data_IF_308799452782
#
_entry.id   IF_308799452782
#
_cell.length_a   1.000
_cell.length_b   1.000
_cell.length_c   1.000
_cell.angle_alpha   90.00
_cell.angle_beta   90.00
_cell.angle_gamma   90.00
#
_symmetry.space_group_name_H-M   'P 1'
#
loop_
_entity.id
_entity.type
_entity.pdbx_description
1 polymer ?
#
# COMPACT_ATOMS: atom_id res chain seq x y z
N UNK A 1 -40.03 -28.92 -27.10
CA UNK A 1 -39.46 -27.64 -26.65
C UNK A 1 -39.24 -27.24 -25.08
N UNK A 2 -40.41 -27.71 -24.21
CA UNK A 2 -39.97 -27.08 -22.91
C UNK A 2 -38.67 -28.03 -22.09
N UNK A 3 -38.80 -29.07 -22.43
CA UNK A 3 -37.71 -30.22 -22.02
C UNK A 3 -36.00 -29.74 -22.28
N UNK A 4 -36.08 -29.01 -23.98
CA UNK A 4 -34.87 -28.77 -23.59
C UNK A 4 -34.30 -27.45 -23.44
N UNK A 5 -35.48 -26.62 -23.35
CA UNK A 5 -35.16 -25.21 -22.19
C UNK A 5 -34.42 -25.64 -20.79
N UNK A 6 -35.34 -26.37 -20.58
CA UNK A 6 -35.20 -26.84 -19.14
C UNK A 6 -33.20 -27.42 -19.06
N UNK A 7 -32.83 -27.96 -19.84
CA UNK A 7 -31.58 -28.53 -19.95
C UNK A 7 -30.65 -27.79 -20.23
N UNK A 8 -30.62 -26.68 -21.34
CA UNK A 8 -30.29 -25.30 -21.05
C UNK A 8 -29.73 -24.84 -20.00
N UNK A 9 -31.13 -24.13 -19.35
CA UNK A 9 -30.87 -23.90 -18.31
C UNK A 9 -30.13 -24.01 -17.25
N UNK A 10 -30.27 -25.49 -16.95
CA UNK A 10 -29.83 -26.26 -16.05
C UNK A 10 -27.97 -25.80 -16.30
N UNK A 11 -27.62 -26.24 -17.66
CA UNK A 11 -25.94 -25.74 -17.76
C UNK A 11 -25.91 -25.18 -17.87
N UNK A 12 -26.77 -23.74 -18.29
CA UNK A 12 -25.92 -22.22 -17.80
C UNK A 12 -26.13 -22.06 -16.43
N UNK A 13 -26.57 -22.85 -15.64
CA UNK A 13 -26.61 -22.52 -13.96
C UNK A 13 -25.32 -23.27 -13.75
N UNK A 14 -25.12 -24.35 -14.53
CA UNK A 14 -24.21 -25.49 -13.77
C UNK A 14 -22.83 -24.10 -14.20
N UNK A 15 -22.53 -23.91 -15.71
CA UNK A 15 -21.60 -23.13 -16.31
C UNK A 15 -21.26 -21.74 -15.16
N UNK A 16 -22.02 -21.05 -15.15
CA UNK A 16 -22.28 -19.51 -14.31
C UNK A 16 -21.73 -19.92 -12.82
N UNK A 17 -22.08 -21.17 -12.18
CA UNK A 17 -21.78 -21.37 -10.56
C UNK A 17 -20.30 -22.40 -10.93
N UNK A 18 -19.94 -22.63 -11.50
CA UNK A 18 -18.42 -23.13 -11.85
C UNK A 18 -17.60 -22.25 -12.13
N UNK A 19 -18.11 -20.97 -12.95
CA UNK A 19 -17.25 -19.79 -12.86
C UNK A 19 -17.25 -19.40 -11.43
N UNK A 20 -18.18 -18.79 -11.29
CA UNK A 20 -18.03 -18.34 -9.72
C UNK A 20 -17.27 -19.06 -8.67
N UNK A 21 -17.12 -20.21 -8.74
CA UNK A 21 -16.36 -20.62 -7.58
C UNK A 21 -14.77 -21.04 -8.04
N UNK A 22 -14.69 -20.69 -9.48
CA UNK A 22 -13.15 -20.73 -9.91
C UNK A 22 -12.70 -19.46 -9.93
N UNK A 23 -13.48 -18.21 -9.72
CA UNK A 23 -13.35 -16.79 -9.71
C UNK A 23 -12.63 -16.67 -8.16
N UNK A 24 -13.66 -17.56 -7.29
CA UNK A 24 -13.78 -17.29 -5.25
C UNK A 24 -12.30 -18.02 -5.22
N UNK A 25 -12.30 -19.04 -6.06
CA UNK A 25 -10.94 -20.45 -4.99
C UNK A 25 -9.77 -19.78 -6.42
N UNK A 26 -8.91 -19.72 -6.99
CA UNK A 26 -8.31 -19.14 -7.84
C UNK A 26 -8.05 -18.05 -8.25
N UNK A 27 -9.35 -17.57 -9.01
CA UNK A 27 -8.86 -15.90 -9.36
C UNK A 27 -8.20 -15.99 -11.10
N UNK A 28 -7.82 -14.77 -11.32
CA UNK A 28 -7.88 -14.32 -12.83
C UNK A 28 -6.86 -13.74 -12.78
N UNK A 29 -5.63 -14.26 -13.40
CA UNK A 29 -4.22 -13.16 -13.64
C UNK A 29 -4.76 -12.63 -14.64
N UNK A 30 -4.44 -10.95 -15.08
CA UNK A 30 -4.80 -10.25 -16.51
C UNK A 30 -4.10 -9.00 -16.48
N UNK A 31 -3.83 -8.86 -17.77
CA UNK A 31 -2.98 -7.88 -18.00
C UNK A 31 -4.22 -6.51 -18.24
N UNK A 32 -5.13 -6.75 -18.67
CA UNK A 32 -5.96 -5.83 -19.46
C UNK A 32 -6.57 -5.32 -18.07
N UNK A 33 -6.47 -5.02 -17.18
CA UNK A 33 -6.74 -3.39 -16.18
C UNK A 33 -5.63 -2.71 -15.83
N UNK A 34 -4.18 -3.19 -16.36
CA UNK A 34 -3.43 -2.33 -16.40
C UNK A 34 -3.42 -0.94 -16.91
N UNK A 35 -3.63 -0.52 -17.88
CA UNK A 35 -4.14 0.85 -18.70
C UNK A 35 -4.92 1.44 -18.09
N UNK A 36 -6.18 1.04 -17.11
CA UNK A 36 -7.41 1.28 -16.67
C UNK A 36 -6.45 1.70 -15.33
N UNK A 37 -5.98 0.82 -14.25
CA UNK A 37 -5.24 1.02 -13.19
C UNK A 37 -4.80 2.45 -13.94
N UNK A 38 -3.35 2.40 -14.73
CA UNK A 38 -2.68 3.61 -14.53
C UNK A 38 -3.19 5.28 -15.34
N UNK A 39 -4.28 4.93 -15.89
CA UNK A 39 -5.19 6.30 -16.17
C UNK A 39 -5.49 6.99 -15.35
N UNK A 40 -6.39 5.93 -14.46
CA UNK A 40 -6.99 6.49 -12.99
C UNK A 40 -5.87 7.31 -11.85
N UNK A 41 -4.82 6.46 -11.90
CA UNK A 41 -3.65 6.81 -10.99
C UNK A 41 -3.30 8.64 -11.31
N UNK A 42 -3.05 8.79 -12.76
CA UNK A 42 -2.58 9.94 -13.72
C UNK A 42 -3.58 11.01 -13.58
N UNK A 43 -5.26 10.06 -13.57
CA UNK A 43 -6.40 11.39 -13.55
C UNK A 43 -6.02 11.98 -11.70
N UNK A 44 -5.23 11.41 -11.09
CA UNK A 44 -4.94 12.15 -9.24
C UNK A 44 -3.65 12.80 -9.09
N UNK A 45 -3.03 12.59 -10.10
CA UNK A 45 -1.55 13.87 -10.30
C UNK A 45 -1.17 13.40 -11.63
N UNK A 46 -0.84 13.93 -12.49
CA UNK A 46 0.13 13.44 -13.93
C UNK A 46 1.55 13.10 -13.89
N UNK A 47 1.68 13.93 -12.94
CA UNK A 47 3.34 13.12 -12.85
C UNK A 47 3.13 11.59 -11.72
N UNK A 48 2.33 11.18 -11.63
CA UNK A 48 2.37 10.06 -10.78
C UNK A 48 2.04 8.91 -11.29
N UNK A 49 2.09 7.37 -11.89
CA UNK A 49 2.39 6.50 -12.95
C UNK A 49 2.98 5.69 -12.18
N UNK A 50 1.82 4.49 -12.64
CA UNK A 50 2.52 2.88 -11.95
C UNK A 50 2.39 2.10 -13.20
N UNK A 51 4.26 1.14 -13.34
CA UNK A 51 4.25 0.02 -14.10
C UNK A 51 3.62 -1.17 -13.12
N UNK A 52 2.36 -2.03 -14.18
CA UNK A 52 1.83 -3.03 -13.37
C UNK A 52 2.57 -4.16 -14.25
N UNK A 53 2.83 -5.28 -14.19
CA UNK A 53 3.16 -6.47 -15.05
C UNK A 53 2.12 -7.14 -14.97
N UNK A 54 0.78 -7.59 -13.90
CA UNK A 54 -0.53 -8.43 -14.05
C UNK A 54 -0.97 -7.62 -13.17
N UNK A 55 -2.45 -7.97 -12.95
CA UNK A 55 -3.23 -8.11 -12.09
C UNK A 55 -4.00 -9.63 -12.11
N UNK A 56 -3.75 -9.78 -10.59
CA UNK A 56 -4.46 -10.68 -10.03
C UNK A 56 -5.71 -10.14 -9.37
N UNK A 57 -7.14 -11.02 -10.05
CA UNK A 57 -8.52 -10.38 -9.51
C UNK A 57 -8.86 -12.20 -8.94
N UNK A 58 -9.38 -11.79 -7.61
CA UNK A 58 -10.29 -12.98 -6.51
C UNK A 58 -11.67 -12.39 -6.51
N UNK A 59 -12.91 -13.19 -6.81
CA UNK A 59 -14.37 -12.79 -6.28
C UNK A 59 -14.48 -12.94 -4.76
N UNK A 60 -14.82 -12.66 -3.70
CA UNK A 60 -15.30 -13.16 -2.39
C UNK A 60 -16.53 -12.95 -1.95
N UNK A 61 -16.93 -14.00 -2.36
CA UNK A 61 -18.31 -14.97 -1.98
C UNK A 61 -19.12 -14.18 -0.78
N UNK A 62 -18.60 -14.75 0.50
CA UNK A 62 -19.31 -14.45 1.81
C UNK A 62 -18.98 -12.55 2.19
N UNK A 63 -18.07 -11.85 1.60
CA UNK A 63 -18.35 -10.25 1.52
C UNK A 63 -18.71 -10.07 0.83
N UNK A 64 -18.86 -10.38 -0.50
CA UNK A 64 -19.54 -9.63 -1.52
C UNK A 64 -18.45 -8.51 -2.16
N UNK A 65 -16.88 -8.88 -1.97
CA UNK A 65 -15.98 -8.08 -2.70
C UNK A 65 -14.98 -8.83 -3.54
N UNK A 66 -14.83 -7.96 -4.74
CA UNK A 66 -13.40 -8.04 -5.38
C UNK A 66 -12.19 -7.92 -4.85
N UNK A 67 -11.19 -8.41 -4.75
CA UNK A 67 -9.82 -8.37 -4.49
C UNK A 67 -9.18 -8.80 -5.60
N UNK A 68 -8.46 -7.04 -5.73
CA UNK A 68 -7.79 -7.21 -6.71
C UNK A 68 -6.03 -7.02 -6.26
N UNK A 69 -5.08 -7.53 -6.89
CA UNK A 69 -3.91 -7.68 -6.35
C UNK A 69 -2.83 -7.31 -7.35
N UNK A 70 -2.03 -6.52 -7.70
CA UNK A 70 -0.93 -5.81 -8.86
C UNK A 70 0.50 -7.02 -8.39
N UNK A 71 1.09 -7.44 -9.06
CA UNK A 71 2.20 -8.32 -9.51
C UNK A 71 3.36 -7.15 -10.29
N UNK A 72 4.89 -7.14 -9.95
CA UNK A 72 5.50 -6.48 -10.52
C UNK A 72 5.24 -5.15 -11.05
N UNK A 73 4.84 -4.60 -9.68
CA UNK A 73 4.86 -3.27 -10.02
C UNK A 73 5.97 -2.22 -9.28
N UNK A 74 5.93 -1.03 -10.78
CA UNK A 74 7.03 -0.19 -9.86
C UNK A 74 6.33 1.32 -9.60
N UNK A 75 6.26 2.27 -8.92
CA UNK A 75 5.49 3.58 -8.50
C UNK A 75 6.87 4.36 -8.75
N UNK A 76 6.25 5.19 -9.78
CA UNK A 76 6.92 6.45 -10.59
C UNK A 76 6.41 7.40 -10.36
N UNK A 77 7.37 8.54 -9.76
CA UNK A 77 6.79 10.05 -9.72
C UNK A 77 8.01 10.72 -10.22
N UNK A 78 7.48 11.70 -11.43
CA UNK A 78 8.52 12.71 -12.19
C UNK A 78 9.85 11.47 -12.48
N UNK A 79 10.72 11.70 -12.18
CA UNK A 79 11.48 10.40 -11.94
C UNK A 79 12.41 9.99 -11.42
N UNK A 80 11.39 9.29 -10.53
CA UNK A 80 11.73 8.31 -9.01
C UNK A 80 10.89 7.72 -8.91
N UNK A 81 11.23 6.16 -8.96
CA UNK A 81 11.16 4.81 -9.01
C UNK A 81 11.36 4.40 -7.67
N UNK A 82 10.02 3.69 -6.85
CA UNK A 82 10.06 2.75 -6.14
C UNK A 82 9.22 1.63 -6.61
N UNK A 83 10.05 -0.03 -6.60
CA UNK A 83 9.45 -0.90 -6.43
C UNK A 83 8.22 -1.20 -5.47
N UNK A 84 7.65 -1.55 -5.64
CA UNK A 84 6.34 -2.18 -4.92
C UNK A 84 6.50 -3.89 -4.75
N UNK A 85 6.09 -4.31 -3.63
CA UNK A 85 5.87 -5.77 -3.88
C UNK A 85 4.37 -5.78 -4.77
N UNK A 86 3.53 -5.01 -3.98
CA UNK A 86 2.01 -5.47 -4.71
C UNK A 86 1.44 -3.99 -3.79
N UNK A 87 0.06 -4.05 -4.74
CA UNK A 87 -0.87 -2.86 -4.42
C UNK A 87 -2.18 -3.92 -4.17
N UNK A 88 -2.47 -4.01 -3.16
CA UNK A 88 -3.76 -4.80 -2.71
C UNK A 88 -5.25 -3.70 -2.78
N UNK A 89 -6.42 -3.95 -3.94
CA UNK A 89 -7.53 -3.08 -3.53
C UNK A 89 -8.61 -4.14 -3.08
N UNK A 90 -9.81 -3.40 -2.70
CA UNK A 90 -11.03 -4.06 -2.33
C UNK A 90 -12.47 -3.07 -3.04
N UNK A 91 -13.09 -4.09 -3.85
CA UNK A 91 -14.21 -3.63 -4.31
C UNK A 91 -15.20 -4.01 -3.71
N UNK A 92 -15.80 -3.13 -3.38
CA UNK A 92 -17.16 -3.73 -2.72
C UNK A 92 -18.44 -3.82 -3.95
N UNK A 93 -19.04 -5.37 -4.09
CA UNK A 93 -19.98 -5.08 -5.06
C UNK A 93 -21.15 -4.56 -4.98
N UNK A 94 -21.50 -4.80 -3.66
CA UNK A 94 -22.60 -3.58 -2.70
C UNK A 94 -22.82 -2.27 -2.96
N UNK A 95 -21.89 -1.64 -3.20
CA UNK A 95 -21.55 -0.48 -3.16
C UNK A 95 -21.51 -0.02 -5.12
N UNK A 96 -20.70 -1.12 -5.26
CA UNK A 96 -21.21 -0.97 -6.99
C UNK A 96 -22.44 -0.82 -7.51
N UNK A 97 -23.07 -1.97 -7.18
CA UNK A 97 -24.51 -1.95 -7.74
C UNK A 97 -25.86 -1.02 -6.97
N UNK A 98 -25.07 0.00 -6.00
CA UNK A 98 -25.73 0.97 -5.65
C UNK A 98 -25.39 2.60 -6.13
N UNK A 99 -24.31 2.25 -6.76
CA UNK A 99 -23.68 3.24 -7.92
C UNK A 99 -22.80 4.19 -6.98
N UNK A 100 -22.19 4.00 -5.67
CA UNK A 100 -21.53 4.48 -4.47
C UNK A 100 -20.18 4.49 -4.73
N UNK A 101 -19.18 4.64 -4.29
CA UNK A 101 -17.92 4.64 -4.53
C UNK A 101 -17.54 3.17 -3.87
N UNK A 102 -16.92 2.30 -5.44
CA UNK A 102 -16.97 1.22 -4.88
C UNK A 102 -15.31 0.63 -4.20
N UNK A 103 -14.44 1.33 -4.09
CA UNK A 103 -13.14 0.93 -3.53
C UNK A 103 -13.46 0.95 -2.28
N UNK A 104 -13.22 0.33 -1.32
CA UNK A 104 -13.27 0.11 0.28
C UNK A 104 -12.51 0.12 0.79
N UNK A 105 -11.02 -0.65 0.18
CA UNK A 105 -9.93 -0.24 0.73
C UNK A 105 -8.47 -0.43 -0.19
N UNK A 106 -7.60 -0.07 0.49
CA UNK A 106 -6.26 -0.29 -0.23
C UNK A 106 -5.23 -0.43 0.45
N UNK A 107 -4.20 -1.65 0.08
CA UNK A 107 -3.16 -1.42 0.60
C UNK A 107 -1.97 -1.93 -0.04
N UNK A 108 -1.21 -0.90 -0.05
CA UNK A 108 0.42 -1.02 -0.57
C UNK A 108 1.77 -1.29 0.26
N UNK A 109 2.22 -2.26 -0.10
CA UNK A 109 3.66 -3.11 0.36
C UNK A 109 4.38 -2.66 -0.64
N UNK A 110 5.23 -2.18 0.06
CA UNK A 110 6.71 -2.07 -0.28
C UNK A 110 7.77 -3.22 -0.30
N UNK A 111 8.99 -3.33 -1.81
CA UNK A 111 10.07 -3.97 -1.21
C UNK A 111 10.95 -3.58 -0.57
N UNK A 112 12.38 -3.76 -0.29
CA UNK A 112 13.27 -3.11 0.44
C UNK A 112 13.57 -1.78 -0.33
N UNK A 113 13.36 -0.65 0.58
CA UNK A 113 14.29 0.42 -0.70
C UNK A 113 14.86 1.34 0.61
N UNK A 114 15.70 1.78 -0.04
CA UNK A 114 16.41 2.64 0.03
C UNK A 114 16.00 3.69 1.04
N UNK A 115 16.33 4.25 2.06
CA UNK A 115 15.17 5.25 2.79
C UNK A 115 15.45 6.78 2.16
N UNK A 116 16.91 6.66 1.59
CA UNK A 116 17.33 8.01 0.84
C UNK A 116 16.04 8.39 -0.11
N UNK A 117 16.14 7.27 -1.28
CA UNK A 117 15.06 6.93 -2.30
C UNK A 117 13.90 7.33 -1.78
N UNK A 118 12.86 6.78 -0.87
CA UNK A 118 11.87 7.29 -0.04
C UNK A 118 11.93 8.40 0.31
N UNK A 119 12.40 8.93 1.03
CA UNK A 119 12.75 10.24 1.22
C UNK A 119 12.56 11.35 -0.07
N UNK A 120 13.32 11.09 -0.82
CA UNK A 120 13.74 11.69 -2.40
C UNK A 120 12.25 12.25 -3.09
N UNK A 121 11.28 10.93 -3.03
CA UNK A 121 10.21 10.53 -3.46
C UNK A 121 9.33 11.65 -3.10
N UNK A 122 9.07 11.27 -1.39
CA UNK A 122 8.15 12.00 -0.91
C UNK A 122 8.51 13.53 -0.82
N UNK A 123 9.49 14.20 -0.78
CA UNK A 123 9.94 15.36 -0.90
C UNK A 123 9.45 16.27 -2.49
N UNK A 124 9.37 15.21 -3.58
CA UNK A 124 9.09 15.61 -4.72
C UNK A 124 7.59 15.77 -4.83
N UNK A 125 6.58 14.90 -3.84
CA UNK A 125 5.53 15.13 -4.07
C UNK A 125 4.97 15.96 -3.22
N UNK A 126 5.47 16.16 -2.44
CA UNK A 126 4.72 17.08 -1.45
C UNK A 126 5.25 19.00 -1.03
N UNK A 127 6.94 18.69 -1.87
CA UNK A 127 7.71 20.12 -1.65
C UNK A 127 7.98 20.35 -0.23
N UNK A 128 8.02 19.57 0.50
CA UNK A 128 8.35 20.10 1.73
C UNK A 128 10.24 20.16 2.21
N UNK A 129 10.61 21.15 2.21
CA UNK A 129 11.93 21.78 2.51
C UNK A 129 12.93 20.94 3.76
N UNK A 130 12.10 20.59 4.91
CA UNK A 130 12.57 19.97 6.04
C UNK A 130 13.14 18.80 5.30
N UNK A 131 12.29 18.05 4.21
CA UNK A 131 13.06 16.40 4.11
C UNK A 131 14.11 16.37 3.33
N UNK A 132 14.91 17.80 2.51
CA UNK A 132 15.90 17.87 2.05
C UNK A 132 16.90 17.78 3.12
N UNK A 133 16.29 18.98 4.55
CA UNK A 133 17.22 18.34 5.24
C UNK A 133 17.70 16.95 5.88
N UNK A 134 16.47 16.12 6.16
CA UNK A 134 16.46 14.75 6.28
C UNK A 134 17.40 13.90 5.32
N UNK A 135 17.28 14.08 3.99
CA UNK A 135 17.86 13.24 2.71
C UNK A 135 19.47 13.86 2.91
N UNK A 136 19.60 14.77 3.57
CA UNK A 136 21.41 15.18 3.90
C UNK A 136 21.74 14.53 5.13
N UNK A 137 21.11 14.12 6.29
CA UNK A 137 21.75 13.42 7.58
C UNK A 137 21.78 12.08 7.21
N UNK A 138 20.73 11.45 6.34
CA UNK A 138 20.47 9.96 5.95
C UNK A 138 21.92 9.75 5.12
N UNK A 139 22.71 8.89 5.49
CA UNK A 139 23.90 8.18 4.73
C UNK A 139 23.72 6.78 4.14
N UNK A 140 22.64 6.17 4.74
CA UNK A 140 22.61 4.49 4.10
C UNK A 140 21.26 3.99 5.21
N UNK A 141 20.47 2.76 4.76
CA UNK A 141 19.65 2.06 5.34
C UNK A 141 18.58 1.42 4.20
N UNK A 142 17.62 1.09 4.73
CA UNK A 142 16.58 0.86 4.03
C UNK A 142 15.20 0.52 5.02
N UNK A 143 14.37 0.58 4.34
CA UNK A 143 12.61 0.78 5.04
C UNK A 143 11.88 -0.46 4.37
N UNK A 144 11.32 -1.24 4.79
CA UNK A 144 9.58 -2.03 4.27
C UNK A 144 8.55 -1.28 4.90
N UNK A 145 7.76 -1.26 4.04
CA UNK A 145 6.68 -0.39 4.74
C UNK A 145 5.18 -1.35 4.05
N UNK A 146 4.32 -1.58 5.17
CA UNK A 146 3.05 -1.97 4.73
C UNK A 146 2.41 -0.13 4.64
N UNK A 147 0.81 0.29 3.86
CA UNK A 147 0.39 1.21 4.16
C UNK A 147 -1.09 1.17 3.77
N UNK A 148 -2.27 0.89 4.70
CA UNK A 148 -3.45 0.64 4.42
C UNK A 148 -4.37 1.17 4.64
N UNK A 149 -5.44 2.12 4.08
CA UNK A 149 -5.99 2.63 3.57
C UNK A 149 -7.43 2.42 3.75
N UNK A 150 -8.61 2.73 3.94
CA UNK A 150 -9.88 2.95 3.65
C UNK A 150 -10.65 3.99 3.52
N UNK A 151 -11.48 3.59 2.77
CA UNK A 151 -12.44 4.39 2.15
C UNK A 151 -14.05 4.70 2.63
N UNK A 152 -14.93 5.67 2.42
CA UNK A 152 -16.20 5.44 2.40
C UNK A 152 -16.83 5.48 1.56
N UNK A 153 -18.26 5.36 1.54
CA UNK A 153 -18.95 5.31 0.49
C UNK A 153 -18.98 6.38 -0.91
N UNK A 154 -18.58 8.09 -0.16
CA UNK A 154 -18.08 9.27 -0.81
C UNK A 154 -16.76 8.88 -1.34
N UNK A 155 -15.74 8.46 -0.91
CA UNK A 155 -14.31 8.31 -1.47
C UNK A 155 -13.48 8.82 -0.67
N UNK A 156 -13.80 9.12 0.60
CA UNK A 156 -12.75 9.74 1.23
C UNK A 156 -12.05 8.52 2.31
N UNK A 157 -10.80 9.37 2.23
CA UNK A 157 -10.07 8.50 3.23
C UNK A 157 -10.26 8.71 4.56
N UNK A 158 -11.03 7.21 5.32
CA UNK A 158 -11.39 6.82 6.59
C UNK A 158 -9.82 7.58 7.71
N UNK A 159 -10.07 8.11 8.89
CA UNK A 159 -9.42 8.41 9.54
C UNK A 159 -8.72 7.40 10.80
N UNK A 160 -8.33 6.20 9.70
CA UNK A 160 -8.22 4.94 10.53
C UNK A 160 -7.10 4.36 10.09
N UNK A 161 -6.01 4.99 9.10
CA UNK A 161 -4.84 4.62 8.14
C UNK A 161 -4.11 3.80 9.46
N UNK A 162 -3.55 2.92 8.84
CA UNK A 162 -2.30 2.22 9.20
C UNK A 162 -0.75 2.34 8.33
N UNK A 163 -0.08 2.44 8.92
CA UNK A 163 1.43 2.36 8.20
C UNK A 163 1.85 1.83 9.51
N UNK A 164 2.74 0.55 8.72
CA UNK A 164 3.50 -0.52 9.63
C UNK A 164 4.64 -0.82 8.93
N UNK A 165 5.87 -1.34 9.53
CA UNK A 165 7.10 -1.33 8.64
C UNK A 165 8.86 -1.19 9.66
N UNK A 166 9.30 -1.76 9.16
CA UNK A 166 10.78 -1.85 9.69
C UNK A 166 11.72 -0.53 8.80
N UNK A 167 12.65 -0.09 9.91
CA UNK A 167 14.21 0.16 9.31
C UNK A 167 15.01 -0.92 9.57
N UNK A 168 16.36 -0.89 8.43
CA UNK A 168 17.14 -1.96 8.93
C UNK A 168 18.75 -0.86 7.92
N UNK A 169 19.56 -0.86 9.34
CA UNK A 169 20.69 -0.59 8.91
C UNK A 169 20.75 0.86 8.48
N UNK A 170 19.72 1.68 9.30
CA UNK A 170 19.96 3.28 9.06
C UNK A 170 21.13 3.47 9.82
N UNK A 171 22.13 4.44 9.02
CA UNK A 171 22.89 5.36 9.29
C UNK A 171 22.80 6.90 8.95
N UNK A 172 22.91 7.54 10.02
CA UNK A 172 22.79 9.14 10.16
C UNK A 172 23.96 9.53 10.60
N UNK A 173 24.48 11.11 9.73
CA UNK A 173 25.36 11.61 10.31
C UNK A 173 25.62 12.98 10.31
N UNK A 174 25.62 13.53 11.12
CA UNK A 174 25.32 14.98 11.60
C UNK A 174 26.53 15.35 12.29
N UNK A 175 27.72 16.71 11.14
CA UNK A 175 28.78 17.35 11.60
C UNK A 175 30.03 16.12 12.16
N UNK A 176 29.98 15.83 13.63
CA UNK A 176 30.70 14.67 14.66
C UNK A 176 29.97 13.68 14.89
N UNK A 177 29.03 13.44 14.87
CA UNK A 177 27.91 12.44 15.80
C UNK A 177 27.25 11.68 14.43
N UNK A 178 28.04 10.38 14.43
CA UNK A 178 27.27 9.48 14.07
C UNK A 178 26.39 8.36 14.50
N UNK A 179 25.36 7.70 13.99
CA UNK A 179 24.01 6.95 14.33
C UNK A 179 23.90 5.69 13.35
N UNK A 180 24.89 4.68 13.44
CA UNK A 180 25.16 3.57 12.80
C UNK A 180 24.00 2.42 12.92
N UNK A 181 23.78 1.23 11.87
CA UNK A 181 23.00 -0.01 12.50
C UNK A 181 21.77 0.27 13.13
N UNK A 182 21.45 1.41 12.85
CA UNK A 182 20.00 1.77 13.17
C UNK A 182 18.99 0.72 12.74
N UNK A 183 18.28 0.47 13.54
CA UNK A 183 16.87 -0.90 13.05
C UNK A 183 15.54 -0.46 13.92
N UNK A 184 14.45 -0.50 13.61
CA UNK A 184 13.37 -0.30 14.24
C UNK A 184 12.35 -1.04 13.79
N UNK A 185 10.76 -1.55 14.55
CA UNK A 185 9.85 -1.84 13.59
C UNK A 185 9.04 -0.34 14.41
N UNK A 186 8.20 0.30 13.24
CA UNK A 186 7.12 1.30 13.67
C UNK A 186 5.95 0.65 12.80
N UNK A 187 5.13 1.13 13.92
CA UNK A 187 3.17 1.79 13.74
C UNK A 187 3.26 2.94 13.86
N UNK A 188 2.30 2.94 12.45
CA UNK A 188 1.72 5.06 12.31
C UNK A 188 0.11 4.89 12.48
N UNK A 189 -0.47 5.27 12.84
CA UNK A 189 -2.10 5.28 12.93
C UNK A 189 -2.37 6.89 12.87
N UNK A 190 -3.02 7.56 12.71
CA UNK A 190 -4.07 8.46 13.32
C UNK A 190 -3.75 9.41 14.61
N UNK A 191 -3.75 8.33 15.61
CA UNK A 191 -3.57 8.84 16.60
C UNK A 191 -2.25 8.59 17.43
N UNK A 192 -1.57 7.37 16.83
CA UNK A 192 -0.27 7.19 18.12
C UNK A 192 1.09 6.58 16.94
N UNK A 193 2.01 6.81 17.23
CA UNK A 193 3.39 6.54 16.40
C UNK A 193 4.32 5.88 17.37
N UNK A 194 4.32 4.91 17.24
CA UNK A 194 4.58 3.56 18.00
C UNK A 194 5.90 2.74 17.23
N UNK A 195 7.27 2.91 18.30
CA UNK A 195 8.59 2.36 17.74
C UNK A 195 8.47 1.47 18.54
N UNK A 196 9.01 0.16 18.03
CA UNK A 196 9.62 -1.26 18.88
C UNK A 196 11.20 -1.53 18.65
N UNK A 197 11.47 -2.45 19.43
CA UNK A 197 13.40 -2.73 19.15
C UNK A 197 13.93 -2.19 18.39
N UNK A 198 13.95 -0.59 18.97
CA UNK A 198 14.89 0.11 18.67
C UNK A 198 16.14 0.20 19.16
N UNK A 199 17.62 0.13 17.70
CA UNK A 199 18.89 -0.42 18.37
C UNK A 199 19.62 0.32 17.33
N UNK A 200 20.21 1.16 17.83
CA UNK A 200 21.32 1.73 17.20
C UNK A 200 23.04 2.04 18.20
N UNK A 201 23.61 2.35 17.19
CA UNK A 201 25.40 3.08 17.98
C UNK A 201 25.43 4.26 17.47
N UNK A 202 26.20 4.81 18.79
CA UNK A 202 26.43 6.53 18.70
C UNK A 202 27.53 6.33 18.69
N UNK A 203 28.64 6.84 18.18
CA UNK A 203 30.23 6.66 18.21
C UNK A 203 30.70 5.24 18.89
N UNK A 204 30.15 4.59 18.21
CA UNK A 204 30.56 3.03 18.31
C UNK A 204 29.68 2.47 20.06
N UNK A 205 28.87 3.24 20.48
CA UNK A 205 28.04 2.74 21.70
C UNK A 205 26.98 2.11 21.56
N UNK A 206 26.43 0.82 21.69
CA UNK A 206 24.73 0.25 21.50
C UNK A 206 24.34 0.65 22.44
N UNK A 207 23.29 1.21 22.06
CA UNK A 207 22.13 1.90 23.02
C UNK A 207 20.74 0.21 22.29
N UNK A 208 19.77 0.54 23.20
CA UNK A 208 18.42 -0.44 22.67
C UNK A 208 17.43 0.36 23.69
N UNK A 209 16.39 0.78 23.21
CA UNK A 209 15.02 1.10 23.72
C UNK A 209 13.70 0.12 23.10
N UNK A 210 13.59 -0.73 24.07
CA UNK A 210 12.46 -1.68 23.82
C UNK A 210 10.97 -1.28 23.09
N UNK A 211 10.83 -0.17 23.92
CA UNK A 211 9.08 0.41 23.17
C UNK A 211 9.60 1.95 23.18
N UNK A 212 8.84 3.10 22.42
CA UNK A 212 8.74 4.10 22.46
C UNK A 212 7.53 4.81 21.57
N UNK A 213 6.34 4.99 22.40
CA UNK A 213 5.66 5.52 21.71
C UNK A 213 5.10 7.18 22.02
N UNK A 214 4.18 7.45 21.25
CA UNK A 214 4.06 9.07 21.19
C UNK A 214 2.84 9.17 20.55
N UNK A 215 1.85 9.54 21.44
CA UNK A 215 0.23 9.94 21.25
C UNK A 215 0.45 11.19 21.07
N UNK A 216 -0.57 11.35 19.50
CA UNK A 216 -1.21 12.60 19.21
C UNK A 216 -2.53 13.14 20.18
N UNK A 217 -1.93 14.22 21.00
CA UNK A 217 -3.01 14.70 22.02
C UNK A 217 -4.26 15.51 20.76
N UNK A 218 -5.49 15.01 21.00
CA UNK A 218 -6.10 15.93 20.21
C UNK A 218 -6.28 17.59 20.83
N UNK A 219 -5.95 18.00 20.21
CA UNK A 219 -6.02 19.92 20.76
C UNK A 219 -7.17 19.99 20.24
N UNK A 220 -7.69 20.45 21.41
CA UNK A 220 -9.12 21.05 21.83
C UNK A 220 -9.35 22.46 21.47
N UNK A 221 -9.32 22.57 20.40
CA UNK A 221 -10.34 23.47 19.28
C UNK A 221 -11.03 24.13 19.04
#
# INVERSE_FOLDING_TARGET
MKKIIYKIIIFLILIVSFSIIYLSTIGIKTERFNDLIVSKVKEVDPNLSLKINQVSVKLNLFSLVINLKTLGTDLIYKNRIIELENIKSQISLQSAIKNQFALSEIMISTKSIPIKNLISLIRAMTNDPKLLIAEQFIKNGFIIADLKFEFNEFGEIKKNFKINGLVNNGQLSHEKNEISKLNFIFKITDKELNFEDVSFLINNKSFIIPDLGVQKKKSKF
#
